data_IF_496121972338
#
_entry.id   IF_496121972338
#
_cell.length_a   1.000
_cell.length_b   1.000
_cell.length_c   1.000
_cell.angle_alpha   90.00
_cell.angle_beta   90.00
_cell.angle_gamma   90.00
#
_symmetry.space_group_name_H-M   'P 1'
#
loop_
_entity.id
_entity.type
_entity.pdbx_description
1 polymer ?
#
# COMPACT_ATOMS: atom_id res chain seq x y z
N UNK A 1 2.94 -8.82 -13.24
CA UNK A 1 4.14 -8.96 -12.76
C UNK A 1 5.06 -9.10 -14.33
N UNK A 2 4.57 -9.41 -15.11
CA UNK A 2 5.65 -9.35 -16.36
C UNK A 2 5.56 -8.04 -17.03
N UNK A 3 4.71 -6.72 -16.42
CA UNK A 3 4.71 -5.77 -16.99
C UNK A 3 5.75 -4.71 -16.86
N UNK A 4 6.53 -4.82 -17.59
CA UNK A 4 8.54 -4.26 -17.54
C UNK A 4 7.86 -2.65 -17.10
N UNK A 5 7.06 -1.86 -17.86
CA UNK A 5 6.53 -0.31 -17.49
C UNK A 5 5.57 0.28 -16.24
N UNK A 6 4.89 -1.07 -15.84
CA UNK A 6 4.24 -1.08 -14.57
C UNK A 6 5.64 -0.73 -13.83
N UNK A 7 5.75 -1.74 -14.03
CA UNK A 7 7.19 -2.12 -12.05
C UNK A 7 8.24 -1.45 -12.36
N UNK A 8 9.06 -0.84 -13.82
CA UNK A 8 9.06 0.38 -13.45
C UNK A 8 8.79 1.73 -12.99
N UNK A 9 7.42 2.42 -12.88
CA UNK A 9 6.67 3.07 -12.19
C UNK A 9 5.87 2.36 -10.83
N UNK A 10 6.21 1.47 -10.93
CA UNK A 10 6.27 1.18 -8.77
C UNK A 10 7.22 1.37 -7.95
N UNK A 11 8.69 0.80 -8.79
CA UNK A 11 9.65 1.63 -8.28
C UNK A 11 10.09 2.84 -7.97
N UNK A 12 9.69 3.56 -9.37
CA UNK A 12 9.76 4.96 -9.02
C UNK A 12 8.69 5.86 -7.70
N UNK A 13 7.84 5.09 -7.75
CA UNK A 13 6.59 5.71 -6.60
C UNK A 13 7.11 5.27 -5.19
N UNK A 14 7.69 3.40 -5.17
CA UNK A 14 8.01 3.73 -3.82
C UNK A 14 9.44 4.37 -3.67
N UNK A 15 10.28 4.43 -4.55
CA UNK A 15 11.29 5.46 -4.17
C UNK A 15 10.85 6.82 -3.82
N UNK A 16 10.09 7.71 -4.46
CA UNK A 16 9.20 8.78 -3.96
C UNK A 16 8.74 8.38 -2.88
N UNK A 17 7.69 7.70 -2.50
CA UNK A 17 6.73 7.56 -1.36
C UNK A 17 7.77 7.41 -0.41
N UNK A 18 9.13 6.45 -0.22
CA UNK A 18 10.06 6.25 0.92
C UNK A 18 10.84 7.74 1.05
N UNK A 19 11.15 8.64 0.72
CA UNK A 19 11.67 9.66 0.64
C UNK A 19 11.80 10.91 1.72
N UNK A 20 11.09 10.46 2.48
CA UNK A 20 10.44 11.18 3.76
C UNK A 20 11.06 10.17 5.48
N UNK A 21 9.97 10.25 5.89
CA UNK A 21 9.78 10.02 7.15
C UNK A 21 8.71 8.29 7.74
N UNK A 22 8.63 8.47 6.41
CA UNK A 22 6.93 7.25 6.05
C UNK A 22 7.68 5.94 6.05
N UNK A 23 6.62 5.16 7.07
CA UNK A 23 7.02 3.40 6.54
C UNK A 23 5.92 2.73 5.72
N UNK A 24 6.33 1.97 4.63
CA UNK A 24 5.32 2.36 3.43
C UNK A 24 5.26 -0.01 3.83
N UNK A 25 3.68 0.13 3.49
CA UNK A 25 3.61 -1.33 3.39
C UNK A 25 3.53 -1.46 1.37
N UNK A 26 3.85 -1.98 0.95
CA UNK A 26 3.52 -2.51 -0.39
C UNK A 26 3.05 -4.24 -0.61
N UNK A 27 1.54 -4.03 -1.70
CA UNK A 27 0.88 -5.03 -1.45
C UNK A 27 0.76 -5.99 -2.72
N UNK A 28 1.40 -6.83 -2.88
CA UNK A 28 0.79 -7.79 -4.39
C UNK A 28 0.10 -8.78 -3.42
N UNK A 29 -1.00 -9.32 -4.70
CA UNK A 29 -1.06 -10.60 -5.12
C UNK A 29 -0.13 -12.15 -5.18
N UNK A 30 1.19 -11.52 -5.69
CA UNK A 30 1.98 -12.39 -6.30
C UNK A 30 3.02 -12.53 -5.16
N UNK A 31 3.81 -13.72 -4.80
CA UNK A 31 5.05 -13.67 -3.79
C UNK A 31 6.57 -13.23 -4.65
N UNK A 32 5.98 -13.84 -5.54
CA UNK A 32 7.36 -13.51 -6.44
C UNK A 32 7.49 -11.71 -7.12
N UNK A 33 6.18 -10.96 -7.10
CA UNK A 33 6.43 -9.72 -7.53
C UNK A 33 6.77 -9.15 -6.16
N UNK A 34 6.34 -9.45 -5.03
CA UNK A 34 7.29 -8.98 -3.30
C UNK A 34 8.69 -9.18 -3.85
N UNK A 35 9.14 -10.32 -3.96
CA UNK A 35 10.28 -10.65 -3.73
C UNK A 35 11.34 -9.69 -5.21
N UNK A 36 11.04 -9.64 -6.83
CA UNK A 36 10.90 -8.36 -7.33
C UNK A 36 11.17 -7.08 -6.81
N UNK A 37 10.02 -6.99 -6.41
CA UNK A 37 10.38 -5.42 -5.96
C UNK A 37 11.58 -5.38 -4.30
N UNK A 38 11.30 -6.13 -3.52
CA UNK A 38 12.34 -6.13 -2.83
C UNK A 38 13.57 -6.07 -3.18
N UNK A 39 13.72 -6.92 -3.95
CA UNK A 39 15.70 -6.84 -4.61
C UNK A 39 15.61 -5.46 -5.53
N UNK A 40 14.77 -4.70 -5.85
CA UNK A 40 15.21 -3.22 -5.94
C UNK A 40 15.54 -2.13 -4.95
N UNK A 41 15.29 -2.68 -3.60
CA UNK A 41 15.38 -2.02 -2.24
C UNK A 41 16.43 -2.97 -1.28
N UNK A 42 17.38 -3.20 -1.54
CA UNK A 42 18.01 -4.53 -0.59
C UNK A 42 17.97 -4.08 0.97
N UNK A 43 18.61 -3.06 1.27
CA UNK A 43 19.34 -2.60 2.42
C UNK A 43 17.54 -1.70 3.13
N UNK A 44 17.07 -1.16 2.92
CA UNK A 44 15.77 -0.20 2.99
C UNK A 44 14.49 -1.22 3.31
N UNK A 45 14.43 -2.56 2.65
CA UNK A 45 13.03 -3.11 2.53
C UNK A 45 13.51 -4.31 3.28
N UNK A 46 12.19 -5.18 3.69
CA UNK A 46 12.02 -6.55 4.31
C UNK A 46 10.59 -7.23 3.57
N UNK A 47 10.76 -8.29 3.48
CA UNK A 47 9.64 -8.72 3.24
C UNK A 47 8.99 -9.61 3.90
N UNK A 48 7.29 -9.60 4.24
CA UNK A 48 6.71 -9.92 4.95
C UNK A 48 5.53 -11.06 4.34
N UNK A 49 6.58 -12.07 4.31
CA UNK A 49 5.62 -13.17 3.69
C UNK A 49 4.92 -14.49 4.71
N UNK A 50 4.23 -15.38 4.43
CA UNK A 50 3.43 -16.41 5.07
C UNK A 50 4.66 -17.66 4.73
N UNK A 51 4.84 -18.64 6.24
CA UNK A 51 6.24 -19.32 5.63
C UNK A 51 7.40 -18.78 6.52
N UNK A 52 7.74 -17.68 6.50
CA UNK A 52 8.89 -16.83 7.26
C UNK A 52 8.56 -16.79 8.38
N UNK A 53 9.99 -17.49 9.24
CA UNK A 53 10.45 -17.57 10.82
C UNK A 53 9.90 -16.20 11.36
N UNK A 54 9.54 -15.89 12.47
CA UNK A 54 8.80 -14.77 13.36
C UNK A 54 10.28 -14.29 13.51
N UNK A 55 11.43 -14.53 13.91
CA UNK A 55 12.67 -13.33 13.81
C UNK A 55 12.17 -12.62 12.92
N UNK A 56 12.52 -13.03 11.46
CA UNK A 56 12.51 -12.37 9.95
C UNK A 56 11.41 -11.48 9.74
N UNK A 57 10.44 -11.78 10.10
CA UNK A 57 9.47 -11.38 10.31
C UNK A 57 9.24 -9.91 11.18
N UNK A 58 9.88 -9.81 12.23
CA UNK A 58 10.14 -9.05 13.32
C UNK A 58 11.08 -8.09 12.72
N UNK A 59 12.45 -8.48 12.29
CA UNK A 59 13.51 -8.05 11.19
C UNK A 59 12.83 -7.27 10.30
N UNK A 60 11.80 -7.80 9.73
CA UNK A 60 11.21 -7.28 8.32
C UNK A 60 10.47 -5.88 8.86
N UNK A 61 9.76 -6.12 10.29
CA UNK A 61 9.01 -4.77 10.33
C UNK A 61 9.59 -3.57 10.58
N UNK A 62 10.68 -3.65 11.22
CA UNK A 62 11.40 -2.03 11.24
C UNK A 62 12.11 -1.71 10.10
N UNK A 63 11.56 -2.48 9.15
CA UNK A 63 12.76 -1.41 8.02
C UNK A 63 11.27 -0.76 7.05
N UNK A 64 12.00 0.46 6.73
CA UNK A 64 11.24 1.66 6.01
C UNK A 64 10.11 0.86 4.96
N UNK A 65 10.46 0.13 4.07
CA UNK A 65 9.77 -0.40 3.33
C UNK A 65 9.60 -2.10 3.24
N UNK A 66 7.85 -2.26 3.22
CA UNK A 66 7.69 -3.63 3.85
C UNK A 66 6.45 -4.28 2.78
N UNK A 67 7.30 -5.10 1.91
CA UNK A 67 6.90 -6.21 0.57
C UNK A 67 5.79 -7.01 0.94
N UNK A 68 4.73 -7.16 0.95
CA UNK A 68 3.74 -8.31 1.80
C UNK A 68 2.66 -8.48 0.64
N UNK A 69 2.48 -9.76 0.88
CA UNK A 69 0.91 -10.26 -0.07
C UNK A 69 0.02 -9.88 0.71
N UNK A 70 -1.42 -9.50 -0.06
CA UNK A 70 -2.37 -9.20 0.40
C UNK A 70 -3.16 -10.40 1.60
N UNK A 71 -2.37 -11.74 1.36
CA UNK A 71 -3.17 -12.71 2.65
C UNK A 71 -2.38 -12.47 3.86
N UNK A 72 -1.48 -12.15 3.19
CA UNK A 72 -0.62 -11.98 4.70
C UNK A 72 -0.79 -10.80 5.71
N UNK A 73 -0.83 -9.52 4.88
CA UNK A 73 -1.39 -8.65 5.17
C UNK A 73 -2.74 -8.37 6.13
N UNK A 74 -3.56 -9.31 5.82
CA UNK A 74 -5.09 -9.81 5.89
C UNK A 74 -4.82 -10.91 7.41
N UNK A 75 -4.19 -11.78 7.69
CA UNK A 75 -3.51 -12.66 8.82
C UNK A 75 -3.43 -12.26 9.66
N UNK A 76 -1.92 -11.67 9.59
CA UNK A 76 -0.71 -11.88 10.58
C UNK A 76 -0.61 -10.18 10.94
N UNK A 77 -0.55 -9.47 9.83
CA UNK A 77 0.48 -8.27 9.81
C UNK A 77 0.09 -7.03 11.15
N UNK A 78 1.23 -6.73 12.14
CA UNK A 78 0.43 -5.68 13.03
C UNK A 78 1.64 -4.91 13.20
N UNK A 79 1.99 -3.80 12.32
CA UNK A 79 2.93 -3.25 12.54
C UNK A 79 2.42 -1.50 12.94
N UNK A 80 2.44 -1.31 13.75
CA UNK A 80 1.68 0.07 14.22
C UNK A 80 2.28 1.52 13.45
N UNK A 81 3.20 1.60 13.49
CA UNK A 81 4.39 2.14 12.73
C UNK A 81 3.95 2.64 11.52
N UNK A 82 3.12 1.74 10.83
CA UNK A 82 2.21 2.03 9.22
C UNK A 82 1.93 3.14 8.82
N UNK A 83 1.98 3.95 8.19
CA UNK A 83 1.34 4.97 7.77
C UNK A 83 1.33 5.51 6.23
N UNK A 84 2.13 4.24 4.95
CA UNK A 84 1.61 4.54 3.81
C UNK A 84 1.42 3.22 3.04
N UNK A 85 0.44 3.02 2.47
CA UNK A 85 0.09 1.88 1.56
C UNK A 85 0.22 1.84 0.10
N UNK A 86 1.19 1.09 -0.73
CA UNK A 86 1.32 1.19 -2.13
C UNK A 86 0.40 0.01 -2.63
N UNK A 87 -1.04 -0.49 -3.41
CA UNK A 87 -1.38 -0.99 -4.16
C UNK A 87 -0.28 -1.48 -5.11
N UNK A 88 0.53 -2.70 -5.26
CA UNK A 88 1.12 -3.35 -6.37
C UNK A 88 0.44 -4.02 -7.48
N UNK A 89 -0.80 -4.27 -7.08
CA UNK A 89 -1.46 -5.46 -7.74
C UNK A 89 -3.18 -5.11 -7.48
N UNK A 90 -4.09 -5.49 -8.44
CA UNK A 90 -5.34 -4.73 -8.42
C UNK A 90 -5.69 -5.98 -7.43
N UNK A 91 -6.88 -4.85 -6.07
CA UNK A 91 -7.68 -5.84 -5.96
C UNK A 91 -8.87 -5.32 -5.41
N UNK A 92 -10.26 -6.08 -4.96
CA UNK A 92 -11.36 -5.25 -4.95
C UNK A 92 -11.46 -5.26 -3.18
N UNK A 93 -11.37 -6.17 -2.48
CA UNK A 93 -11.47 -6.05 -1.27
C UNK A 93 -10.01 -5.19 -0.38
N UNK A 94 -9.45 -4.11 0.26
CA UNK A 94 -8.60 -3.69 0.84
C UNK A 94 -8.96 -3.27 2.07
N UNK A 95 -10.36 -3.34 2.75
CA UNK A 95 -10.48 -2.70 3.78
C UNK A 95 -9.89 -2.86 5.07
N UNK A 96 -8.68 -4.12 5.38
CA UNK A 96 -8.28 -4.40 5.91
C UNK A 96 -6.68 -4.04 6.09
N UNK A 97 -6.39 -3.91 5.02
CA UNK A 97 -5.16 -3.22 4.67
C UNK A 97 -5.32 -1.83 5.01
N UNK A 98 -6.38 -1.18 4.77
CA UNK A 98 -6.42 0.49 4.85
C UNK A 98 -6.40 1.02 6.33
N UNK A 99 -7.07 -0.53 6.86
CA UNK A 99 -7.75 -0.49 8.58
C UNK A 99 -5.72 -0.37 9.30
N UNK A 100 -4.89 -1.28 8.90
CA UNK A 100 -3.77 -1.26 9.35
C UNK A 100 -3.31 -0.37 9.10
N UNK A 101 -3.32 1.01 8.48
CA UNK A 101 -2.98 2.43 8.36
C UNK A 101 -3.52 3.07 9.20
N UNK A 102 -4.98 3.06 9.39
CA UNK A 102 -5.32 3.73 10.07
C UNK A 102 -5.34 4.40 11.30
N UNK A 103 -4.87 3.29 11.80
CA UNK A 103 -4.55 2.97 13.52
C UNK A 103 -4.17 4.02 13.92
N UNK A 104 -5.30 4.68 14.68
CA UNK A 104 -4.02 5.71 15.41
C UNK A 104 -3.37 4.75 17.00
N UNK A 105 -1.73 5.10 16.80
CA UNK A 105 -0.97 4.77 17.65
C UNK A 105 -0.35 5.48 18.03
N UNK A 106 0.39 6.07 19.27
CA UNK A 106 1.10 6.98 20.07
C UNK A 106 2.37 7.18 19.47
N UNK A 107 2.74 8.24 18.47
CA UNK A 107 4.06 7.98 17.75
C UNK A 107 3.95 8.40 16.68
N UNK A 108 2.92 8.12 16.21
CA UNK A 108 2.83 8.06 14.60
C UNK A 108 2.40 9.55 14.26
N UNK A 109 3.64 9.76 13.19
CA UNK A 109 4.03 11.25 12.86
C UNK A 109 3.29 11.52 11.54
N UNK A 110 2.49 10.64 10.42
CA UNK A 110 2.20 10.66 9.83
C UNK A 110 0.83 10.65 9.16
N UNK A 111 -0.11 11.57 8.33
CA UNK A 111 -1.29 11.30 7.76
C UNK A 111 -1.15 10.10 6.96
N UNK A 112 -2.29 9.02 7.21
CA UNK A 112 -2.04 7.66 6.50
C UNK A 112 -2.50 8.50 5.21
N UNK A 113 -1.60 7.64 3.85
CA UNK A 113 -1.48 7.53 2.49
C UNK A 113 -1.56 6.43 1.90
N UNK A 114 -2.27 6.55 0.83
CA UNK A 114 -2.61 5.02 0.20
C UNK A 114 -2.22 5.34 -1.51
N UNK A 115 -1.46 5.03 -2.27
CA UNK A 115 -1.03 4.93 -3.62
C UNK A 115 -1.75 4.09 -4.40
N UNK A 116 -2.58 4.13 -5.04
CA UNK A 116 -3.51 3.17 -5.82
C UNK A 116 -3.28 3.46 -7.45
N UNK A 117 -2.63 2.15 -7.94
CA UNK A 117 -2.66 2.07 -9.19
C UNK A 117 -3.80 1.82 -10.35
N UNK A 118 -4.04 2.91 -10.59
CA UNK A 118 -5.95 2.24 -12.02
C UNK A 118 -4.91 1.46 -13.26
N UNK A 119 -5.47 0.60 -13.05
CA UNK A 119 -5.60 -0.54 -14.71
C UNK A 119 -6.35 -0.03 -15.24
N UNK A 120 -6.47 0.31 -16.69
CA UNK A 120 -7.70 0.72 -17.26
C UNK A 120 -8.59 -0.48 -18.49
N UNK A 121 -8.06 -1.88 -17.68
CA UNK A 121 -8.65 -3.00 -17.98
C UNK A 121 -9.57 -3.42 -17.74
N UNK A 122 -10.99 -3.66 -18.30
CA UNK A 122 -12.61 -3.83 -17.86
C UNK A 122 -12.59 -4.68 -16.25
N UNK A 123 -12.18 -5.86 -16.29
CA UNK A 123 -11.69 -6.25 -14.66
C UNK A 123 -11.57 -5.22 -13.61
N UNK A 124 -10.14 -4.90 -14.25
CA UNK A 124 -9.23 -3.91 -13.15
C UNK A 124 -10.79 -2.73 -12.26
N UNK A 125 -10.65 -2.15 -13.43
CA UNK A 125 -11.95 -0.78 -13.46
C UNK A 125 -13.14 -1.34 -12.66
N UNK A 126 -13.52 -2.44 -12.85
CA UNK A 126 -14.49 -2.75 -11.36
C UNK A 126 -13.85 -2.96 -10.00
N UNK A 127 -12.49 -3.55 -9.85
CA UNK A 127 -11.97 -3.20 -8.05
C UNK A 127 -11.78 -2.47 -8.06
N UNK A 128 -11.56 -1.25 -9.06
CA UNK A 128 -10.68 0.45 -8.82
C UNK A 128 -12.44 1.02 -8.11
N UNK A 129 -13.33 1.02 -8.66
CA UNK A 129 -14.92 1.47 -8.38
C UNK A 129 -14.94 0.80 -7.18
N UNK A 130 -15.55 -0.40 -6.89
CA UNK A 130 -15.27 -0.79 -5.44
C UNK A 130 -14.27 -0.18 -4.39
N UNK A 131 -12.68 0.20 -4.89
CA UNK A 131 -11.97 0.55 -3.90
C UNK A 131 -12.49 1.92 -3.74
N UNK A 132 -12.94 2.55 -4.72
CA UNK A 132 -13.16 4.10 -4.24
C UNK A 132 -14.41 4.32 -3.21
N UNK A 133 -15.31 3.22 -3.58
CA UNK A 133 -16.22 3.04 -2.30
C UNK A 133 -15.67 3.26 -1.29
N UNK A 134 -14.82 2.35 -0.90
CA UNK A 134 -14.34 2.23 0.24
C UNK A 134 -13.18 3.73 0.82
N UNK A 135 -12.77 4.33 -0.18
CA UNK A 135 -11.89 5.24 0.04
C UNK A 135 -13.03 6.41 0.57
N UNK A 136 -13.89 6.80 -0.22
CA UNK A 136 -15.18 7.50 -0.34
C UNK A 136 -15.60 7.24 1.81
N UNK A 137 -15.98 6.42 2.02
CA UNK A 137 -16.71 6.36 3.11
C UNK A 137 -15.09 5.74 3.95
N UNK A 138 -14.33 6.03 3.87
CA UNK A 138 -13.16 5.83 5.34
C UNK A 138 -13.00 7.28 4.77
N UNK A 139 -13.79 8.40 4.32
CA UNK A 139 -13.26 9.76 4.54
C UNK A 139 -12.31 10.72 4.16
N UNK A 140 -10.93 9.25 3.38
CA UNK A 140 -10.22 9.82 2.08
C UNK A 140 -10.42 10.75 1.45
N UNK A 141 -9.42 12.02 1.53
CA UNK A 141 -9.19 12.79 0.39
C UNK A 141 -8.49 12.32 -0.99
N UNK A 142 -9.25 12.39 -1.98
CA UNK A 142 -8.92 11.71 -2.96
C UNK A 142 -8.10 12.63 -4.12
N UNK A 143 -7.12 12.39 -4.64
CA UNK A 143 -6.35 13.20 -5.71
C UNK A 143 -6.09 12.19 -7.01
N UNK A 144 -6.11 12.84 -7.91
CA UNK A 144 -5.58 11.86 -9.25
C UNK A 144 -6.46 12.53 -10.55
N UNK A 145 -6.01 11.85 -11.90
CA UNK A 145 -6.67 12.60 -12.58
C UNK A 145 -7.91 11.93 -13.17
N UNK A 146 -9.07 12.70 -13.03
CA UNK A 146 -10.50 12.40 -13.20
C UNK A 146 -11.18 11.83 -12.27
N UNK A 147 -10.61 12.25 -11.24
CA UNK A 147 -11.18 12.41 -9.93
C UNK A 147 -11.78 13.48 -9.51
N UNK A 148 -13.33 13.32 -9.72
CA UNK A 148 -14.49 14.49 -8.82
C UNK A 148 -13.71 14.59 -7.42
N UNK A 149 -13.60 16.02 -7.01
CA UNK A 149 -13.35 16.20 -5.22
C UNK A 149 -14.71 15.83 -4.83
N UNK A 150 -14.94 15.38 -3.89
CA UNK A 150 -16.25 15.47 -3.17
C UNK A 150 -16.29 16.74 -2.16
N UNK A 151 -17.36 17.27 -2.02
CA UNK A 151 -17.44 18.76 -1.30
C UNK A 151 -18.06 18.11 0.01
N UNK A 152 -17.25 17.66 1.01
CA UNK A 152 -17.60 17.89 2.06
C UNK A 152 -16.09 17.19 3.13
N UNK A 153 -16.13 18.60 4.60
CA UNK A 153 -14.71 18.35 5.18
C UNK A 153 -14.42 16.70 6.53
N UNK A 154 -13.97 16.31 5.80
CA UNK A 154 -12.73 16.04 7.50
C UNK A 154 -12.09 15.43 6.97
N UNK A 155 -10.30 15.50 6.77
CA UNK A 155 -9.14 14.87 6.31
C UNK A 155 -8.82 13.91 7.24
N UNK A 156 -9.03 12.87 6.89
CA UNK A 156 -8.55 11.40 7.71
C UNK A 156 -7.60 10.81 6.95
N UNK A 157 -7.00 11.70 5.70
CA UNK A 157 -5.87 10.85 4.81
C UNK A 157 -5.93 11.07 3.03
N UNK A 158 -4.74 10.59 2.71
CA UNK A 158 -4.56 11.17 1.36
C UNK A 158 -4.81 9.80 0.22
N UNK A 159 -5.46 9.66 -0.55
CA UNK A 159 -5.32 9.06 -1.34
C UNK A 159 -5.06 9.37 -2.90
N UNK A 160 -3.87 8.66 -3.43
CA UNK A 160 -3.36 9.24 -4.52
C UNK A 160 -3.26 8.25 -5.56
N UNK A 161 -4.33 8.64 -6.78
CA UNK A 161 -3.82 7.88 -7.91
C UNK A 161 -3.12 8.16 -9.08
N UNK A 162 -2.31 7.32 -9.65
CA UNK A 162 -1.64 7.58 -10.56
C UNK A 162 -1.71 7.06 -11.58
#
# INVERSE_FOLDING_TARGET
>A
VEDRARNKMLVELVKKASAGTRQLLVLSDRRFHCEFLHQCFPKTSGLYMGGMKEAQLQESSKKKIIFATFSQAHEGLDIPTLDTVILASPKSDITQSIGRIMRETKGKKNEPHIYDVHDPWSVFTAMYYKRMKIYRQGGFNIHGKNVEEPKSAFPQGKCLFL
#
